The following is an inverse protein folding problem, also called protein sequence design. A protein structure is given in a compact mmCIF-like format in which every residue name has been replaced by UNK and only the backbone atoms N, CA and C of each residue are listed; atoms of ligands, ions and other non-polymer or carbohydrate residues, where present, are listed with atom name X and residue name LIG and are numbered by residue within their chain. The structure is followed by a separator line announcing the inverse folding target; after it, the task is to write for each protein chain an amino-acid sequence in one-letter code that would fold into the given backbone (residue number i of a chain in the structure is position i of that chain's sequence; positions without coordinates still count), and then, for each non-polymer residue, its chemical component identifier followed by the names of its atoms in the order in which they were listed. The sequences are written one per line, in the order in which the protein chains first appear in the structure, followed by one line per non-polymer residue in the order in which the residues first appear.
data_IF_635658655578
#
_entry.id   IF_635658655578
#
_cell.length_a   1.000
_cell.length_b   1.000
_cell.length_c   1.000
_cell.angle_alpha   90.00
_cell.angle_beta   90.00
_cell.angle_gamma   90.00
#
_symmetry.space_group_name_H-M   'P 1'
#
loop_
_entity.id
_entity.type
_entity.pdbx_description
1 polymer ?
#
# COMPACT_ATOMS: atom_id res chain seq x y z
N UNK A 1 0.80 15.38 -7.14
CA UNK A 1 1.87 14.69 -5.84
C UNK A 1 2.73 16.07 -5.23
N UNK A 2 2.84 15.55 -4.42
CA UNK A 2 3.98 16.90 -3.47
C UNK A 2 5.39 16.96 -3.71
N UNK A 3 6.12 17.90 -4.19
CA UNK A 3 7.57 17.82 -4.56
C UNK A 3 8.11 18.53 -4.21
N UNK A 4 7.85 19.77 -2.53
CA UNK A 4 8.67 20.20 -1.67
C UNK A 4 7.56 20.78 -0.82
N UNK A 5 7.56 20.83 0.58
CA UNK A 5 7.17 21.38 1.33
C UNK A 5 7.74 21.80 2.90
N UNK A 6 7.33 23.34 3.43
CA UNK A 6 7.59 23.98 4.62
C UNK A 6 6.42 23.36 5.64
N UNK A 7 6.91 23.08 6.86
CA UNK A 7 5.90 22.80 7.95
C UNK A 7 5.13 24.08 8.43
N UNK A 8 4.02 24.24 8.66
CA UNK A 8 3.29 25.76 8.65
C UNK A 8 3.14 26.73 7.24
N UNK A 9 3.67 26.49 6.87
CA UNK A 9 4.14 27.69 5.89
C UNK A 9 3.32 27.54 4.22
N UNK A 10 4.08 26.42 3.61
CA UNK A 10 3.99 25.92 1.90
C UNK A 10 4.03 24.61 1.82
N UNK A 11 2.84 24.31 0.46
CA UNK A 11 3.65 22.89 0.02
C UNK A 11 3.50 22.97 -1.73
N UNK A 12 4.45 22.36 -2.38
CA UNK A 12 4.45 22.64 -3.93
C UNK A 12 4.06 21.68 -4.19
N UNK A 13 3.31 21.67 -5.80
CA UNK A 13 2.96 20.53 -5.85
C UNK A 13 2.61 21.29 -8.00
N UNK A 14 2.62 20.29 -8.51
CA UNK A 14 2.79 20.70 -9.79
C UNK A 14 3.71 21.78 -10.13
N UNK A 15 4.66 22.29 -9.71
CA UNK A 15 5.35 23.32 -10.09
C UNK A 15 4.60 25.34 -9.47
N UNK A 16 3.70 24.82 -8.64
CA UNK A 16 2.58 25.90 -8.22
C UNK A 16 3.07 25.97 -6.80
N UNK A 17 3.56 26.77 -6.04
CA UNK A 17 3.36 26.92 -4.17
C UNK A 17 1.99 27.68 -3.72
N UNK A 18 1.70 26.72 -3.26
CA UNK A 18 0.55 26.68 -1.81
C UNK A 18 0.73 27.38 -1.05
N UNK A 19 0.19 28.86 -0.20
CA UNK A 19 0.94 28.87 1.05
C UNK A 19 -0.16 28.40 2.41
N UNK A 20 0.26 28.61 3.36
CA UNK A 20 -0.97 27.79 4.17
C UNK A 20 -1.34 29.47 5.00
N UNK A 21 -2.41 29.32 5.50
CA UNK A 21 -3.82 30.33 6.03
C UNK A 21 -2.93 30.67 6.85
N UNK A 22 -2.83 32.10 7.45
CA UNK A 22 -2.25 32.64 8.76
C UNK A 22 -2.76 32.09 9.93
N UNK A 23 -4.43 31.63 10.00
CA UNK A 23 -5.03 31.34 10.97
C UNK A 23 -5.81 29.91 10.80
N UNK A 24 -5.25 28.95 11.27
CA UNK A 24 -6.17 27.51 11.38
C UNK A 24 -5.69 26.49 12.11
N UNK A 25 -6.26 25.56 12.58
CA UNK A 25 -5.74 23.67 13.01
C UNK A 25 -5.40 23.42 11.65
N UNK A 26 -4.15 23.38 11.35
CA UNK A 26 -4.45 22.63 10.10
C UNK A 26 -3.63 21.21 10.27
N UNK A 27 -4.61 19.90 10.14
CA UNK A 27 -3.91 18.94 10.25
C UNK A 27 -3.09 18.23 9.14
N UNK A 28 -1.74 18.25 9.47
CA UNK A 28 -0.49 18.22 7.94
C UNK A 28 -0.35 16.97 8.54
N UNK A 29 -0.33 15.74 7.38
CA UNK A 29 0.26 14.49 7.33
C UNK A 29 1.67 13.96 6.91
N UNK A 30 1.82 15.48 6.40
CA UNK A 30 3.30 15.62 5.93
C UNK A 30 4.48 15.16 6.31
N UNK A 31 4.83 15.74 7.90
CA UNK A 31 5.52 15.09 8.47
C UNK A 31 5.70 13.61 9.09
N UNK A 32 4.92 12.97 8.66
CA UNK A 32 5.76 11.50 8.29
C UNK A 32 6.63 11.25 7.20
N UNK A 33 6.76 12.06 6.34
CA UNK A 33 7.73 11.23 5.02
C UNK A 33 8.73 12.28 5.00
N UNK A 34 10.10 11.75 4.84
CA UNK A 34 11.10 12.49 4.28
C UNK A 34 10.95 13.55 3.16
N UNK A 35 11.48 13.81 2.71
CA UNK A 35 11.27 14.76 1.23
C UNK A 35 11.69 13.66 0.18
N UNK A 36 12.21 12.75 0.41
CA UNK A 36 12.82 11.75 -0.53
C UNK A 36 11.32 11.23 -0.89
N UNK A 37 10.19 10.93 -0.26
CA UNK A 37 9.48 9.82 -0.09
C UNK A 37 8.15 10.40 -0.46
N UNK A 38 8.22 12.04 -0.51
CA UNK A 38 6.98 12.80 -0.97
C UNK A 38 6.33 12.45 -2.25
N UNK A 39 7.08 12.10 -3.14
CA UNK A 39 6.75 11.95 -4.24
C UNK A 39 6.10 10.84 -4.57
N UNK A 40 6.27 9.58 -3.84
CA UNK A 40 5.88 8.10 -4.01
C UNK A 40 4.00 8.75 -3.05
N UNK A 41 3.97 9.30 -2.94
CA UNK A 41 2.58 9.58 -1.97
C UNK A 41 1.38 10.27 -2.66
N UNK A 42 0.32 10.26 -2.90
CA UNK A 42 -0.86 11.29 -3.27
C UNK A 42 -1.14 11.67 -2.01
N UNK A 43 -1.45 12.67 -2.21
CA UNK A 43 -2.19 14.14 -1.49
C UNK A 43 -3.80 14.56 -1.58
N UNK A 44 -4.82 14.84 -0.78
CA UNK A 44 -5.64 15.56 -1.05
C UNK A 44 -5.26 17.16 -0.36
N UNK A 45 -5.00 18.16 -0.90
CA UNK A 45 -4.89 19.69 -0.62
C UNK A 45 -6.42 20.36 -0.54
N UNK A 46 -6.85 20.48 0.84
CA UNK A 46 -7.93 21.55 1.62
C UNK A 46 -7.83 22.63 0.89
N UNK A 47 -8.67 23.57 0.74
CA UNK A 47 -7.92 25.37 0.26
C UNK A 47 -9.17 26.21 1.25
N UNK A 48 -8.94 26.89 1.62
CA UNK A 48 -10.74 27.89 2.04
C UNK A 48 -10.84 28.97 0.83
N UNK A 49 -11.65 29.41 1.17
CA UNK A 49 -12.68 30.15 0.22
C UNK A 49 -11.47 31.44 -0.51
N UNK A 50 -10.24 32.12 0.30
CA UNK A 50 -9.74 32.67 -0.29
C UNK A 50 -8.10 32.01 -1.30
N UNK A 51 -8.37 30.71 -1.41
CA UNK A 51 -7.09 29.75 -1.85
C UNK A 51 -5.61 29.65 -0.86
N UNK A 52 -5.92 29.67 -0.10
CA UNK A 52 -5.29 29.79 1.34
C UNK A 52 -5.06 27.90 1.65
N UNK A 53 -4.21 27.29 1.84
CA UNK A 53 -4.21 26.05 2.04
C UNK A 53 -4.59 25.47 3.39
N UNK A 54 -5.35 25.39 3.81
CA UNK A 54 -6.35 24.46 5.32
C UNK A 54 -5.84 23.60 5.19
N UNK A 55 -5.17 22.72 4.69
CA UNK A 55 -4.74 21.39 5.10
C UNK A 55 -4.10 20.33 4.25
N UNK A 56 -3.52 19.24 4.74
CA UNK A 56 -3.15 18.23 3.70
C UNK A 56 -3.31 16.82 4.52
N UNK A 57 -4.03 16.07 3.94
CA UNK A 57 -3.90 14.73 3.91
C UNK A 57 -3.26 14.07 3.08
N UNK A 58 -2.82 12.90 3.55
CA UNK A 58 -2.48 11.43 2.49
C UNK A 58 -3.72 11.03 1.65
N UNK A 59 -3.72 10.91 0.29
CA UNK A 59 -4.79 10.30 0.18
C UNK A 59 -4.37 8.97 -1.19
N UNK A 60 -4.49 7.32 0.16
CA UNK A 60 -4.65 6.11 0.15
C UNK A 60 -5.25 5.85 -1.16
N UNK A 61 -5.77 6.49 -1.41
CA UNK A 61 -6.57 5.79 -3.19
C UNK A 61 -7.80 5.12 -2.99
N UNK A 62 -8.40 4.34 -3.62
CA UNK A 62 -9.86 3.80 -3.20
C UNK A 62 -8.86 2.35 -2.90
N UNK A 63 -9.10 2.00 -2.27
CA UNK A 63 -8.17 0.19 -2.11
C UNK A 63 -8.68 -0.66 -2.31
N UNK A 64 -8.45 -1.50 -3.51
CA UNK A 64 -8.72 -2.57 -4.41
C UNK A 64 -8.66 -3.45 -3.31
N UNK A 65 -9.65 -4.45 -2.85
CA UNK A 65 -9.98 -5.52 -2.21
C UNK A 65 -9.81 -6.44 -3.21
N UNK A 66 -9.56 -7.49 -2.61
CA UNK A 66 -9.70 -9.08 -2.98
C UNK A 66 -9.63 -10.24 -2.37
N UNK A 67 -10.50 -11.22 -2.15
CA UNK A 67 -10.27 -12.61 -1.35
C UNK A 67 -9.81 -13.82 -2.63
N UNK A 68 -8.36 -13.91 -1.61
CA UNK A 68 -7.70 -14.72 -2.22
C UNK A 68 -8.04 -16.10 -1.82
N UNK A 69 -8.29 -17.06 -2.57
CA UNK A 69 -8.96 -18.52 -2.34
C UNK A 69 -8.31 -18.92 -2.30
N UNK A 70 -7.45 -19.52 -3.43
CA UNK A 70 -6.23 -20.42 -3.40
C UNK A 70 -4.88 -19.89 -4.54
N UNK A 71 -3.75 -20.57 -4.24
CA UNK A 71 -2.60 -20.21 -5.26
C UNK A 71 -1.84 -21.14 -5.97
N UNK A 72 -1.47 -21.51 -7.01
CA UNK A 72 -0.80 -22.54 -7.44
C UNK A 72 1.20 -21.89 -7.26
N UNK A 73 1.89 -22.64 -6.34
CA UNK A 73 3.32 -21.94 -5.35
C UNK A 73 4.07 -23.18 -6.93
N UNK A 74 3.37 -23.44 -8.00
CA UNK A 74 4.37 -24.48 -8.84
C UNK A 74 4.49 -23.82 -10.12
N UNK A 75 3.99 -22.50 -10.40
CA UNK A 75 4.49 -21.53 -11.88
C UNK A 75 5.59 -20.33 -11.57
N UNK A 76 6.70 -20.98 -12.41
CA UNK A 76 7.57 -20.12 -12.74
C UNK A 76 8.13 -19.41 -13.51
N UNK A 77 7.31 -17.93 -13.92
CA UNK A 77 7.76 -17.55 -14.92
C UNK A 77 9.02 -17.12 -15.09
N UNK A 78 9.79 -16.90 -16.07
CA UNK A 78 11.33 -16.48 -16.40
C UNK A 78 11.58 -14.39 -16.15
N UNK A 79 12.20 -14.03 -15.29
CA UNK A 79 12.13 -13.01 -14.85
C UNK A 79 11.30 -12.09 -13.95
N UNK A 80 10.25 -12.85 -13.05
CA UNK A 80 9.23 -12.84 -12.27
C UNK A 80 8.72 -13.87 -11.58
N UNK A 81 8.60 -13.87 -10.44
CA UNK A 81 8.52 -14.96 -9.94
C UNK A 81 7.20 -14.32 -9.45
N UNK A 82 5.92 -14.79 -10.41
CA UNK A 82 4.65 -14.68 -9.66
C UNK A 82 4.08 -16.28 -10.03
N UNK A 83 3.13 -16.15 -9.07
CA UNK A 83 2.18 -17.28 -9.13
C UNK A 83 0.86 -17.17 -9.41
N UNK A 84 -0.19 -18.04 -10.10
CA UNK A 84 -1.16 -17.68 -10.39
C UNK A 84 -2.43 -18.10 -8.89
N UNK A 85 -3.29 -17.62 -9.44
CA UNK A 85 -4.28 -17.45 -7.96
C UNK A 85 -5.37 -17.29 -8.02
N UNK A 86 -6.34 -17.92 -7.45
CA UNK A 86 -7.77 -17.98 -7.82
C UNK A 86 -8.24 -16.61 -6.97
N UNK A 87 -9.09 -15.74 -7.70
CA UNK A 87 -9.86 -14.33 -6.73
C UNK A 87 -11.14 -14.03 -6.99
N UNK A 88 -11.37 -13.19 -5.76
CA UNK A 88 -12.71 -12.97 -5.64
C UNK A 88 -12.71 -11.50 -5.96
N UNK A 89 -13.07 -10.81 -6.11
CA UNK A 89 -13.27 -9.56 -5.91
C UNK A 89 -14.92 -9.00 -5.56
N UNK A 90 -14.16 -7.39 -5.12
CA UNK A 90 -15.64 -7.16 -4.80
C UNK A 90 -17.05 -6.94 -4.89
N UNK A 91 -17.15 -6.97 -6.44
CA UNK A 91 -17.87 -6.97 -7.44
C UNK A 91 -18.46 -8.11 -7.50
N UNK A 92 -18.29 -9.09 -6.93
CA UNK A 92 -18.30 -10.47 -6.82
C UNK A 92 -17.87 -11.40 -8.09
N UNK A 93 -17.07 -10.87 -9.16
CA UNK A 93 -16.58 -11.73 -10.17
C UNK A 93 -14.77 -12.14 -9.90
N UNK A 94 -14.87 -13.31 -10.24
CA UNK A 94 -13.91 -14.32 -9.73
C UNK A 94 -13.04 -14.66 -11.13
N UNK A 95 -11.55 -14.47 -11.19
CA UNK A 95 -10.50 -14.48 -12.07
C UNK A 95 -9.48 -15.18 -11.26
N UNK A 96 -8.77 -15.79 -12.53
CA UNK A 96 -6.95 -16.07 -11.89
C UNK A 96 -6.29 -15.31 -12.31
N UNK A 97 -5.93 -14.94 -11.43
CA UNK A 97 -4.65 -13.84 -11.00
C UNK A 97 -3.09 -14.36 -11.64
N UNK A 98 -1.92 -12.92 -11.81
CA UNK A 98 -0.98 -13.46 -11.60
C UNK A 98 -0.22 -12.57 -10.24
N UNK A 99 -0.06 -13.62 -9.16
CA UNK A 99 0.61 -12.17 -8.07
C UNK A 99 2.01 -12.83 -8.30
N UNK A 100 2.42 -11.63 -8.00
CA UNK A 100 3.60 -11.09 -8.15
C UNK A 100 4.43 -11.40 -6.47
N UNK A 101 5.01 -12.54 -6.33
CA UNK A 101 5.03 -13.35 -5.26
C UNK A 101 6.59 -12.34 -4.19
N UNK A 102 7.10 -12.12 -5.34
CA UNK A 102 8.24 -11.05 -4.16
C UNK A 102 7.71 -10.25 -3.46
N UNK A 103 7.45 -9.60 -4.27
CA UNK A 103 6.98 -7.94 -3.50
C UNK A 103 5.52 -8.18 -2.94
N UNK A 104 4.61 -9.23 -2.90
CA UNK A 104 3.68 -9.86 -1.73
C UNK A 104 4.35 -10.44 -0.61
N UNK A 105 5.32 -11.08 -0.73
CA UNK A 105 6.10 -11.48 0.71
C UNK A 105 6.68 -10.32 1.64
N UNK A 106 7.04 -9.71 0.58
CA UNK A 106 7.75 -8.53 1.55
C UNK A 106 6.53 -7.73 2.53
N UNK A 107 5.08 -7.28 1.88
CA UNK A 107 4.50 -7.34 2.58
C UNK A 107 3.58 -8.71 3.65
N UNK A 108 3.94 -9.35 3.42
CA UNK A 108 3.49 -10.24 4.32
C UNK A 108 4.53 -10.77 5.51
N UNK A 109 5.79 -10.37 5.25
CA UNK A 109 6.95 -9.58 6.63
C UNK A 109 7.07 -8.38 6.95
N UNK A 110 7.86 -8.77 8.37
CA UNK A 110 8.38 -7.43 8.58
C UNK A 110 9.90 -7.74 9.27
N UNK A 111 10.52 -6.94 9.01
CA UNK A 111 12.50 -6.71 9.63
C UNK A 111 12.17 -6.60 11.26
N UNK A 112 12.67 -6.98 12.05
CA UNK A 112 13.33 -6.57 13.09
C UNK A 112 14.90 -5.96 13.35
N UNK A 113 15.15 -5.26 14.36
CA UNK A 113 16.11 -4.44 14.53
C UNK A 113 17.69 -5.12 14.53
N UNK A 114 17.10 -6.51 14.20
CA UNK A 114 18.60 -7.12 14.56
C UNK A 114 18.32 -7.19 12.66
N UNK A 115 17.51 -7.27 11.66
CA UNK A 115 17.83 -7.31 10.13
C UNK A 115 16.95 -8.77 10.16
N UNK A 116 16.25 -9.55 11.00
CA UNK A 116 15.61 -10.91 10.95
C UNK A 116 14.38 -10.82 9.92
N UNK A 117 14.49 -11.36 9.39
CA UNK A 117 12.88 -11.44 8.69
C UNK A 117 11.86 -12.35 9.27
N UNK A 118 10.79 -12.09 9.66
CA UNK A 118 9.52 -12.55 10.29
C UNK A 118 8.43 -13.27 9.12
N UNK A 119 7.46 -13.24 9.35
CA UNK A 119 5.54 -13.34 9.15
C UNK A 119 4.87 -12.38 9.97
N UNK A 120 4.17 -11.43 9.14
CA UNK A 120 3.64 -10.86 10.05
C UNK A 120 2.08 -11.51 11.20
N UNK A 121 1.99 -12.35 10.47
CA UNK A 121 1.62 -13.52 10.75
C UNK A 121 1.29 -14.71 10.50
N UNK A 122 1.96 -15.41 10.65
CA UNK A 122 2.46 -16.98 9.96
C UNK A 122 1.30 -17.92 9.99
N UNK A 123 0.16 -17.63 10.78
CA UNK A 123 -0.89 -18.64 10.75
C UNK A 123 -2.05 -17.94 9.78
N UNK A 124 -2.66 -16.63 9.75
CA UNK A 124 -3.64 -16.24 9.09
C UNK A 124 -3.03 -15.98 7.76
N UNK A 125 -1.59 -15.26 7.41
CA UNK A 125 -1.04 -14.64 6.36
C UNK A 125 0.42 -15.23 6.28
N UNK A 126 -0.13 -16.44 6.12
CA UNK A 126 1.71 -17.15 5.64
C UNK A 126 2.39 -16.74 4.58
N UNK A 127 3.70 -16.88 4.85
CA UNK A 127 4.40 -16.42 2.81
C UNK A 127 4.07 -17.23 1.86
N UNK A 128 3.85 -16.62 0.59
CA UNK A 128 3.46 -17.83 -0.46
C UNK A 128 4.68 -18.50 -0.94
N UNK A 129 4.67 -19.75 -0.74
CA UNK A 129 5.44 -21.06 -1.19
C UNK A 129 5.31 -21.73 -2.11
N UNK A 130 6.19 -22.86 -2.57
CA UNK A 130 5.96 -23.50 -3.31
C UNK A 130 4.60 -24.70 -3.00
N UNK A 131 4.00 -24.81 -3.59
CA UNK A 131 3.02 -26.29 -3.48
C UNK A 131 1.63 -25.38 -4.07
N UNK A 132 0.55 -25.80 -4.48
CA UNK A 132 -1.13 -25.88 -4.25
C UNK A 132 -1.39 -25.26 -2.34
N UNK A 133 -1.82 -24.21 -2.65
CA UNK A 133 -2.39 -23.71 -1.12
C UNK A 133 -3.63 -23.01 -1.10
N UNK A 134 -4.61 -23.68 -0.18
CA UNK A 134 -5.51 -22.73 -0.03
C UNK A 134 -4.84 -21.43 0.89
N UNK A 135 -5.31 -20.46 0.70
CA UNK A 135 -5.18 -19.10 1.14
C UNK A 135 -6.16 -18.62 2.63
N UNK A 136 -7.46 -18.62 1.53
CA UNK A 136 -8.92 -17.45 2.25
C UNK A 136 -9.12 -16.54 2.88
N UNK A 137 -7.84 -15.54 2.51
CA UNK A 137 -8.11 -14.33 2.83
C UNK A 137 -7.91 -12.76 2.54
N UNK A 138 -8.60 -12.10 2.83
CA UNK A 138 -9.03 -10.75 2.49
C UNK A 138 -7.28 -9.49 2.43
N UNK A 139 -7.17 -9.58 1.07
CA UNK A 139 -6.31 -8.15 0.60
C UNK A 139 -6.70 -7.44 0.25
N UNK A 140 -5.67 -6.24 0.30
CA UNK A 140 -5.61 -5.13 -1.09
C UNK A 140 -5.06 -5.19 -1.51
N UNK A 141 -4.92 -4.81 -3.01
CA UNK A 141 -3.67 -4.96 -4.00
C UNK A 141 -3.67 -3.69 -4.53
N UNK A 142 -2.64 -4.02 -5.19
CA UNK A 142 -1.61 -2.89 -6.73
C UNK A 142 -1.75 -3.72 -8.29
N UNK A 143 -1.90 -2.66 -8.93
CA UNK A 143 -1.38 -3.90 -10.59
C UNK A 143 -0.51 -3.06 -11.11
N UNK A 144 0.63 -3.78 -11.78
CA UNK A 144 1.62 -3.44 -12.51
C UNK A 144 1.21 -4.35 -14.00
N UNK A 145 1.54 -3.78 -14.93
CA UNK A 145 1.68 -4.51 -16.62
C UNK A 145 2.85 -4.88 -16.46
N UNK A 146 3.13 -6.06 -16.70
CA UNK A 146 4.67 -6.52 -17.32
C UNK A 146 4.42 -7.36 -18.61
N UNK A 147 4.97 -7.28 -19.62
CA UNK A 147 5.09 -8.11 -20.53
C UNK A 147 3.40 -8.19 -21.46
N UNK A 148 2.56 -7.16 -21.41
CA UNK A 148 1.35 -7.29 -21.50
C UNK A 148 0.35 -8.13 -20.43
N UNK A 149 1.03 -8.44 -19.42
CA UNK A 149 0.33 -9.69 -18.19
C UNK A 149 -0.51 -8.43 -17.58
N UNK A 150 -1.40 -8.57 -16.35
CA UNK A 150 -1.76 -7.79 -15.55
C UNK A 150 -1.12 -8.91 -13.88
N UNK A 151 0.25 -8.17 -13.35
CA UNK A 151 0.36 -8.26 -11.80
C UNK A 151 -0.17 -8.09 -11.17
N UNK A 152 -0.39 -8.73 -9.95
CA UNK A 152 -1.13 -8.09 -8.87
C UNK A 152 -0.39 -8.14 -7.66
N UNK A 153 0.39 -7.26 -7.13
CA UNK A 153 0.69 -7.04 -5.34
C UNK A 153 -0.14 -7.32 -4.67
N UNK A 154 0.05 -8.11 -3.60
CA UNK A 154 -0.97 -7.81 -2.18
C UNK A 154 -0.75 -8.04 -1.21
N UNK A 155 -1.70 -7.39 -0.42
CA UNK A 155 -1.07 -6.26 0.90
C UNK A 155 -2.06 -7.29 2.06
N UNK A 156 -1.50 -7.53 2.86
CA UNK A 156 -2.77 -8.24 3.47
C UNK A 156 -3.78 -7.15 4.46
N UNK A 157 -4.85 -7.76 4.71
CA UNK A 157 -6.06 -7.10 5.52
C UNK A 157 -5.91 -7.21 7.04
N UNK A 158 -5.08 -6.75 7.61
CA UNK A 158 -4.85 -7.30 8.78
C UNK A 158 -4.51 -5.88 9.63
N UNK A 159 -4.91 -5.94 11.07
CA UNK A 159 -3.90 -5.22 12.47
C UNK A 159 -3.25 -5.91 13.45
N UNK A 160 -1.62 -5.36 13.02
CA UNK A 160 -0.56 -6.05 13.97
C UNK A 160 -0.22 -4.69 14.14
N UNK A 161 0.37 -5.38 15.82
CA UNK A 161 1.50 -4.61 16.62
C UNK A 161 2.70 -4.30 16.36
N UNK A 162 3.35 -3.25 15.81
CA UNK A 162 4.89 -3.22 15.44
C UNK A 162 5.92 -3.10 16.61
N UNK A 163 7.15 -3.88 16.75
CA UNK A 163 7.59 -3.84 17.92
C UNK A 163 7.58 -2.63 18.90
N UNK A 164 7.74 -1.34 18.02
CA UNK A 164 7.62 -0.28 18.69
C UNK A 164 6.44 0.41 19.55
N UNK A 165 5.56 -0.80 19.83
CA UNK A 165 4.30 -0.68 20.52
C UNK A 165 3.45 -0.08 19.45
N UNK A 166 3.59 0.55 18.46
CA UNK A 166 2.18 1.16 17.24
C UNK A 166 1.42 -0.05 16.74
N UNK A 167 0.39 0.41 16.47
CA UNK A 167 -0.72 -0.41 16.00
C UNK A 167 -1.07 0.17 14.96
N UNK A 168 -0.57 -0.53 13.56
CA UNK A 168 -0.88 -0.64 12.62
C UNK A 168 -1.98 -1.15 11.84
N UNK A 169 -3.12 -0.46 11.78
CA UNK A 169 -4.13 -1.17 11.43
C UNK A 169 -4.57 -0.62 9.88
N UNK A 170 -4.98 -1.78 8.57
CA UNK A 170 -5.37 -1.73 7.54
C UNK A 170 -7.11 -2.73 7.58
N UNK A 171 -7.79 -2.05 8.14
CA UNK A 171 -9.46 -2.32 8.08
C UNK A 171 -9.92 -2.01 6.71
N UNK A 172 -10.98 -3.69 6.56
CA UNK A 172 -12.03 -2.97 5.43
C UNK A 172 -12.80 -1.76 5.71
#
# INVERSE_FOLDING_TARGET
KISKYSEESYVVTGGTQYDYAKRGIYKNELGAYTSGSLKDHSYILYFDKYGYLAGVREFEGTKNYLFLAAYDGTGSHMGIKTFPGAAVFLDGTMDEIQINVTDTNKNLTWKNNAGTTAPIDAINYPVLNKGDNQYNRWFTYTTTTKNGSTVYTLKPVITYTLNDGKTAIETI
#
